data_IF_292612152385
#
_entry.id   IF_292612152385
#
_cell.length_a   1.000
_cell.length_b   1.000
_cell.length_c   1.000
_cell.angle_alpha   90.00
_cell.angle_beta   90.00
_cell.angle_gamma   90.00
#
_symmetry.space_group_name_H-M   'P 1'
#
loop_
_entity.id
_entity.type
_entity.pdbx_description
1 polymer ?
#
# COMPACT_ATOMS: atom_id res chain seq x y z
N UNK A 1 -2.01 -23.63 28.24
CA UNK A 1 -2.91 -22.44 27.21
C UNK A 1 -2.16 -21.48 25.84
N UNK A 2 -2.86 -21.57 25.23
CA UNK A 2 -2.27 -20.98 23.94
C UNK A 2 -1.49 -19.73 24.15
N UNK A 3 -0.18 -19.23 24.49
CA UNK A 3 0.13 -18.40 24.39
C UNK A 3 0.16 -17.48 23.56
N UNK A 4 -0.98 -16.46 23.64
CA UNK A 4 -1.22 -15.57 22.28
C UNK A 4 -0.21 -14.24 21.98
N UNK A 5 -0.10 -13.78 20.53
CA UNK A 5 0.96 -13.24 20.87
C UNK A 5 0.44 -12.09 20.49
N UNK A 6 0.78 -10.78 21.82
CA UNK A 6 0.16 -9.38 20.98
C UNK A 6 0.80 -8.97 19.84
N UNK A 7 0.42 -7.97 19.01
CA UNK A 7 0.61 -7.23 18.03
C UNK A 7 -0.02 -6.00 18.14
N UNK A 8 0.98 -4.88 18.20
CA UNK A 8 1.12 -3.01 18.58
C UNK A 8 0.76 -2.51 17.50
N UNK A 9 0.09 -2.03 16.92
CA UNK A 9 0.16 -1.23 16.06
C UNK A 9 0.10 0.42 16.21
N UNK A 10 1.41 0.61 15.40
CA UNK A 10 2.25 2.58 15.30
C UNK A 10 0.37 3.32 14.63
N UNK A 11 1.12 4.48 14.81
CA UNK A 11 -0.20 5.54 13.92
C UNK A 11 0.19 5.55 12.51
N UNK A 12 1.69 5.44 12.36
CA UNK A 12 1.33 5.24 10.70
C UNK A 12 0.87 4.27 9.95
N UNK A 13 0.81 3.08 10.88
CA UNK A 13 0.29 1.71 10.47
C UNK A 13 -1.23 2.00 9.85
N UNK A 14 -1.90 2.48 11.00
CA UNK A 14 -3.07 2.86 11.02
C UNK A 14 -3.85 3.88 10.16
N UNK A 15 -3.06 4.97 9.57
CA UNK A 15 -2.78 5.94 8.46
C UNK A 15 -2.86 4.93 7.22
N UNK A 16 -1.56 3.78 6.97
CA UNK A 16 -1.79 3.61 5.71
C UNK A 16 -2.52 2.47 5.38
N UNK A 17 -3.39 1.39 6.47
CA UNK A 17 -4.48 0.56 5.92
C UNK A 17 -5.89 1.30 6.29
N UNK A 18 -6.55 1.44 4.78
CA UNK A 18 -7.95 1.77 5.49
C UNK A 18 -8.67 0.73 5.50
N UNK A 19 -8.18 -0.57 5.13
CA UNK A 19 -9.88 -1.40 5.78
C UNK A 19 -8.80 -1.93 7.14
N UNK A 20 -8.59 -1.08 8.17
CA UNK A 20 -8.09 -1.99 9.68
C UNK A 20 -8.95 -2.90 9.79
N UNK A 21 -10.15 -3.15 9.78
CA UNK A 21 -11.28 -3.86 10.43
C UNK A 21 -10.33 -5.73 10.06
N UNK A 22 -10.67 -5.55 8.58
CA UNK A 22 -9.96 -6.83 7.91
C UNK A 22 -9.08 -7.42 8.05
N UNK A 23 -7.72 -6.40 8.70
CA UNK A 23 -6.81 -6.14 8.84
C UNK A 23 -6.73 -6.86 9.96
N UNK A 24 -7.20 -6.49 11.39
CA UNK A 24 -7.67 -7.12 12.72
C UNK A 24 -7.78 -8.37 12.74
N UNK A 25 -9.16 -8.67 11.93
CA UNK A 25 -9.65 -9.79 11.52
C UNK A 25 -8.94 -10.77 11.15
N UNK A 26 -7.83 -10.90 10.58
CA UNK A 26 -7.16 -11.84 9.89
C UNK A 26 -6.32 -11.93 10.78
N UNK A 27 -5.78 -10.98 11.37
CA UNK A 27 -4.74 -10.96 12.68
C UNK A 27 -5.14 -12.42 13.88
N UNK A 28 -6.41 -11.79 14.20
CA UNK A 28 -7.19 -13.02 15.09
C UNK A 28 -7.18 -13.90 14.56
N UNK A 29 -7.60 -14.22 13.76
CA UNK A 29 -7.48 -15.79 12.96
C UNK A 29 -6.18 -16.18 13.07
N UNK A 30 -4.99 -15.47 13.45
CA UNK A 30 -3.75 -16.34 13.61
C UNK A 30 -3.19 -15.97 14.77
N UNK A 31 -4.02 -16.47 15.80
CA UNK A 31 -4.01 -16.01 17.15
C UNK A 31 -3.23 -15.24 17.63
N UNK A 32 -3.39 -13.68 17.14
CA UNK A 32 -2.77 -12.29 17.24
C UNK A 32 -3.89 -11.77 18.46
N UNK A 33 -3.63 -11.36 19.54
CA UNK A 33 -4.46 -10.44 20.19
C UNK A 33 -4.05 -8.55 20.09
N UNK A 34 -4.75 -7.91 19.06
CA UNK A 34 -3.89 -6.30 18.45
C UNK A 34 -4.60 -5.46 19.26
N UNK A 35 -3.39 -4.59 19.57
CA UNK A 35 -3.13 -3.87 19.96
C UNK A 35 -2.86 -2.29 19.93
N UNK A 36 -3.49 -1.30 20.35
CA UNK A 36 -2.71 0.24 19.70
C UNK A 36 -2.87 0.97 21.16
N UNK A 37 -2.13 1.81 20.92
CA UNK A 37 -1.67 3.13 21.77
C UNK A 37 -2.74 3.96 22.06
N UNK A 38 -3.36 4.74 23.30
CA UNK A 38 -4.01 6.14 23.12
C UNK A 38 -3.18 6.83 22.29
N UNK A 39 -1.91 7.06 22.44
CA UNK A 39 -1.00 8.11 21.66
C UNK A 39 -1.11 8.08 20.32
N UNK A 40 -1.50 6.81 19.59
CA UNK A 40 -1.25 6.49 18.17
C UNK A 40 -2.91 6.84 17.82
N UNK A 41 -3.60 6.80 18.80
CA UNK A 41 -5.48 7.02 18.22
C UNK A 41 -5.17 8.93 18.53
N UNK A 42 -4.89 9.29 19.22
CA UNK A 42 -5.29 11.07 19.63
C UNK A 42 -4.05 11.45 18.51
N UNK A 43 -3.22 10.79 18.38
CA UNK A 43 -2.03 11.43 17.07
C UNK A 43 -2.66 11.47 15.81
N UNK A 44 -3.37 10.26 15.61
CA UNK A 44 -4.16 9.91 14.03
C UNK A 44 -5.70 10.88 14.09
N UNK A 45 -6.13 11.54 15.50
CA UNK A 45 -7.35 12.32 15.29
C UNK A 45 -6.78 13.23 15.37
N UNK A 46 -5.24 14.08 16.16
CA UNK A 46 -4.86 15.49 15.81
C UNK A 46 -4.76 15.56 14.56
N UNK A 47 -4.04 14.48 13.79
CA UNK A 47 -3.47 15.03 12.19
C UNK A 47 -5.04 15.08 11.37
N UNK A 48 -5.79 14.74 11.56
CA UNK A 48 -7.36 15.12 10.50
C UNK A 48 -7.67 16.41 10.93
N UNK A 49 -7.91 16.64 12.09
CA UNK A 49 -8.50 17.82 12.93
C UNK A 49 -7.54 18.91 12.24
N UNK A 50 -6.42 18.62 12.09
CA UNK A 50 -5.56 19.48 11.38
C UNK A 50 -6.27 20.14 9.87
N UNK A 51 -5.95 18.63 9.39
CA UNK A 51 -6.42 18.55 7.68
C UNK A 51 -7.65 19.81 7.60
N UNK A 52 -8.37 19.24 8.63
CA UNK A 52 -10.02 20.56 8.46
C UNK A 52 -9.45 21.68 9.26
N UNK A 53 -9.02 22.17 9.75
CA UNK A 53 -8.69 23.31 10.60
C UNK A 53 -7.69 24.37 9.06
N UNK A 54 -7.37 23.81 8.35
CA UNK A 54 -6.87 24.12 7.13
C UNK A 54 -7.50 24.60 6.02
N UNK A 55 -8.93 23.56 5.76
CA UNK A 55 -10.04 23.93 4.93
C UNK A 55 -10.76 25.20 5.72
N UNK A 56 -10.70 25.40 6.84
CA UNK A 56 -11.63 26.16 7.41
C UNK A 56 -11.06 27.55 7.34
N UNK A 57 -9.81 27.48 7.61
CA UNK A 57 -8.84 28.94 7.59
C UNK A 57 -9.02 29.35 5.91
N UNK A 58 -8.95 28.48 4.95
CA UNK A 58 -8.67 28.60 3.69
C UNK A 58 -10.10 29.15 3.17
N UNK A 59 -10.98 28.82 3.89
CA UNK A 59 -12.37 29.62 3.29
C UNK A 59 -12.59 30.95 4.10
N UNK A 60 -11.88 31.00 5.31
CA UNK A 60 -12.35 32.58 5.85
C UNK A 60 -11.35 33.28 5.25
N UNK A 61 -10.00 32.83 4.85
CA UNK A 61 -9.16 33.97 3.72
C UNK A 61 -9.66 34.20 2.57
N UNK A 62 -10.37 33.31 2.20
CA UNK A 62 -11.36 33.49 0.68
C UNK A 62 -12.51 34.26 1.06
N UNK A 63 -12.97 34.19 1.68
CA UNK A 63 -14.08 34.58 2.43
C UNK A 63 -13.79 36.33 2.71
N UNK A 64 -12.67 36.63 3.21
CA UNK A 64 -12.07 38.15 3.40
C UNK A 64 -12.07 39.06 2.51
N UNK A 65 -11.00 38.16 1.41
CA UNK A 65 -10.40 38.33 0.09
C UNK A 65 -11.58 38.88 -0.97
N UNK A 66 -13.40 38.34 -1.07
CA UNK A 66 -14.01 38.89 -1.87
C UNK A 66 -15.06 39.03 -1.26
N UNK A 67 -15.52 39.66 -0.28
CA UNK A 67 -16.03 40.34 0.53
C UNK A 67 -17.25 41.35 -0.02
N UNK A 68 -16.23 42.18 -0.56
CA UNK A 68 -16.89 43.14 -1.47
C UNK A 68 -17.84 42.79 -2.90
N UNK A 69 -17.50 41.49 -2.79
CA UNK A 69 -18.13 40.62 -4.49
C UNK A 69 -19.20 39.60 -3.80
N UNK A 70 -19.01 38.64 -3.39
CA UNK A 70 -19.45 37.09 -2.50
C UNK A 70 -19.52 37.60 -1.47
N UNK A 71 -20.46 37.14 -0.78
CA UNK A 71 -21.21 36.57 1.01
C UNK A 71 -21.45 35.20 0.62
N UNK A 72 -20.53 34.72 1.60
CA UNK A 72 -20.21 33.35 1.91
C UNK A 72 -20.73 32.86 3.04
N UNK A 73 -21.70 31.91 3.42
CA UNK A 73 -22.06 31.83 4.83
C UNK A 73 -21.71 30.36 5.34
N UNK A 74 -21.14 29.95 6.13
CA UNK A 74 -20.62 29.23 7.12
C UNK A 74 -21.47 28.31 7.92
N UNK A 75 -22.31 27.35 7.13
CA UNK A 75 -23.46 26.46 7.64
C UNK A 75 -23.08 25.72 8.74
N UNK A 76 -22.05 25.46 9.12
CA UNK A 76 -21.34 24.81 10.06
C UNK A 76 -20.26 24.91 11.11
N UNK A 77 -19.78 25.33 12.02
CA UNK A 77 -18.73 25.86 12.82
C UNK A 77 -17.82 24.94 12.61
N UNK A 78 -16.06 25.18 12.96
CA UNK A 78 -14.81 24.04 13.04
C UNK A 78 -15.24 23.71 14.37
N UNK A 79 -15.76 23.99 15.46
CA UNK A 79 -15.44 23.60 16.84
C UNK A 79 -17.02 22.62 17.20
N UNK A 80 -18.05 22.56 16.04
CA UNK A 80 -18.94 21.67 16.38
C UNK A 80 -19.15 20.52 15.70
N UNK A 81 -18.05 20.84 13.94
CA UNK A 81 -17.92 19.55 13.15
C UNK A 81 -16.42 18.98 14.01
N UNK A 82 -15.69 19.65 14.40
CA UNK A 82 -14.45 18.99 15.03
C UNK A 82 -14.54 18.28 16.18
N UNK A 83 -15.36 18.28 17.25
CA UNK A 83 -16.34 18.24 18.54
C UNK A 83 -16.72 16.32 18.24
N UNK A 84 -18.29 16.48 17.22
CA UNK A 84 -18.37 15.36 16.62
C UNK A 84 -17.70 14.38 15.83
N UNK A 85 -16.83 14.75 14.92
CA UNK A 85 -15.63 14.16 14.67
C UNK A 85 -14.95 13.57 15.29
N UNK A 86 -13.90 14.26 16.18
CA UNK A 86 -13.30 13.53 17.47
C UNK A 86 -13.54 12.17 18.26
N UNK A 87 -14.85 12.54 18.43
CA UNK A 87 -16.22 11.71 19.14
C UNK A 87 -16.27 10.46 18.26
N UNK A 88 -16.21 10.47 17.22
CA UNK A 88 -16.76 9.48 16.13
C UNK A 88 -15.41 8.93 15.88
N UNK A 89 -14.50 8.98 15.90
CA UNK A 89 -12.68 8.78 14.93
C UNK A 89 -13.00 7.74 16.94
N UNK A 90 -13.36 8.35 17.95
CA UNK A 90 -12.91 7.75 19.25
C UNK A 90 -13.56 6.50 19.66
N UNK A 91 -14.96 6.46 18.81
CA UNK A 91 -15.94 5.03 19.24
C UNK A 91 -15.51 4.22 17.98
N UNK A 92 -15.11 5.07 17.23
CA UNK A 92 -14.61 3.63 15.85
C UNK A 92 -13.70 2.99 16.38
N UNK A 93 -12.34 3.65 17.22
CA UNK A 93 -11.07 3.10 17.66
C UNK A 93 -11.78 2.08 18.68
N UNK A 94 -12.67 2.54 19.75
CA UNK A 94 -12.59 1.98 20.71
C UNK A 94 -13.62 0.39 20.39
N UNK A 95 -14.43 0.85 19.20
CA UNK A 95 -15.17 -0.57 18.81
C UNK A 95 -14.09 -1.49 17.94
N UNK A 96 -13.19 -1.14 17.61
CA UNK A 96 -11.87 -1.82 17.20
C UNK A 96 -11.32 -2.55 17.83
N UNK A 97 -10.67 -2.18 19.10
CA UNK A 97 -9.82 -2.37 19.82
C UNK A 97 -10.27 -2.93 21.00
N UNK A 98 -11.10 -1.75 21.88
CA UNK A 98 -11.63 -2.45 22.85
C UNK A 98 -11.16 -1.85 23.95
N UNK A 99 -10.24 -3.32 24.96
CA UNK A 99 -9.92 -2.64 25.96
C UNK A 99 -8.21 -3.69 25.74
N UNK A 100 -8.36 -3.90 24.20
CA UNK A 100 -6.76 -3.46 24.07
C UNK A 100 -6.05 -2.12 23.34
N UNK A 101 -6.62 -1.27 23.79
CA UNK A 101 -6.25 -0.13 23.94
C UNK A 101 -5.16 0.31 25.25
N UNK A 102 -4.11 0.36 25.03
CA UNK A 102 -2.98 0.83 25.89
C UNK A 102 -3.06 2.10 26.58
N UNK A 103 -3.35 2.62 27.32
CA UNK A 103 -3.97 3.50 27.75
C UNK A 103 -2.51 4.12 27.98
N UNK A 104 -2.25 5.54 27.89
CA UNK A 104 -1.39 6.38 28.67
C UNK A 104 -1.53 6.80 29.96
N UNK A 105 -0.18 6.25 31.08
CA UNK A 105 -0.32 6.88 32.04
C UNK A 105 -0.03 8.27 31.87
N UNK A 106 -0.92 9.53 32.50
CA UNK A 106 -0.59 10.49 33.06
C UNK A 106 -0.21 11.35 34.57
N UNK A 107 0.56 10.61 35.00
CA UNK A 107 1.34 11.05 36.33
C UNK A 107 2.40 11.32 36.25
N UNK A 108 2.48 11.68 37.11
CA UNK A 108 4.06 12.55 37.59
C UNK A 108 5.30 11.85 37.26
N UNK A 109 5.17 10.66 37.59
CA UNK A 109 6.40 9.63 37.21
C UNK A 109 6.85 9.56 35.69
N UNK A 110 6.01 9.57 35.04
CA UNK A 110 5.86 9.18 33.33
C UNK A 110 6.09 10.47 33.26
N UNK A 111 5.79 11.01 33.41
CA UNK A 111 6.28 12.62 32.81
C UNK A 111 7.77 13.10 33.42
N UNK A 112 8.25 12.52 34.49
CA UNK A 112 9.65 12.79 34.90
C UNK A 112 10.74 11.53 34.30
N UNK A 113 10.06 10.72 33.60
CA UNK A 113 10.32 9.32 32.77
C UNK A 113 11.25 9.89 31.61
N UNK A 114 10.22 10.64 30.76
CA UNK A 114 9.98 10.95 29.31
C UNK A 114 10.95 12.28 29.46
N UNK A 115 10.70 12.89 30.49
CA UNK A 115 11.65 14.08 30.35
C UNK A 115 13.27 13.49 30.64
N UNK A 116 13.68 13.00 31.15
CA UNK A 116 14.72 12.30 31.69
C UNK A 116 15.30 11.37 30.50
N UNK A 117 14.32 10.88 29.45
CA UNK A 117 14.74 10.53 28.53
C UNK A 117 15.23 11.57 27.28
N UNK A 118 14.67 12.49 27.36
CA UNK A 118 14.51 13.79 26.72
C UNK A 118 15.78 14.63 26.50
N UNK A 119 16.40 14.65 27.56
CA UNK A 119 17.37 15.47 28.25
C UNK A 119 18.48 14.17 27.82
N UNK A 120 18.35 13.11 28.23
CA UNK A 120 19.78 12.31 27.81
C UNK A 120 19.34 11.97 26.09
N UNK A 121 19.07 12.21 25.41
CA UNK A 121 18.58 11.46 24.26
C UNK A 121 18.75 9.82 23.87
N UNK A 122 17.56 9.41 24.99
CA UNK A 122 17.70 7.83 24.86
C UNK A 122 16.79 7.58 23.90
N UNK A 123 16.58 6.72 23.22
CA UNK A 123 15.82 5.73 22.26
C UNK A 123 14.47 5.93 22.71
N UNK A 124 13.25 6.07 21.98
CA UNK A 124 13.37 6.58 20.61
C UNK A 124 13.56 7.85 20.64
N UNK A 125 14.13 8.79 21.29
CA UNK A 125 14.37 9.91 20.27
C UNK A 125 15.75 10.13 19.66
N UNK A 126 15.74 10.84 18.37
CA UNK A 126 17.08 10.84 17.69
C UNK A 126 18.13 11.70 17.95
N UNK A 127 19.06 11.38 17.92
CA UNK A 127 19.97 12.30 18.25
C UNK A 127 20.22 13.41 17.08
N UNK A 128 20.69 14.03 17.82
CA UNK A 128 21.01 15.44 16.43
C UNK A 128 19.82 16.60 16.23
N UNK A 129 18.54 15.85 16.54
CA UNK A 129 17.35 16.59 16.24
C UNK A 129 16.43 17.45 17.76
N UNK A 130 16.26 18.64 18.10
CA UNK A 130 15.66 18.76 19.38
C UNK A 130 14.77 18.20 19.99
N UNK A 131 13.66 18.28 19.26
CA UNK A 131 12.73 17.79 19.76
C UNK A 131 12.19 16.33 19.08
N UNK A 132 13.05 15.68 18.33
CA UNK A 132 12.06 14.53 17.70
C UNK A 132 11.99 12.93 18.39
N UNK A 133 10.88 12.62 18.93
CA UNK A 133 10.86 11.15 19.16
C UNK A 133 10.09 11.33 20.99
N UNK A 134 9.47 12.51 20.95
CA UNK A 134 8.57 12.74 22.35
C UNK A 134 7.51 12.12 22.34
N UNK A 135 6.64 11.97 20.99
CA UNK A 135 5.35 11.54 20.82
C UNK A 135 5.75 9.55 20.76
N UNK A 136 6.89 9.31 20.62
CA UNK A 136 7.59 7.87 20.11
C UNK A 136 7.72 7.29 21.58
N UNK A 137 8.16 7.95 22.57
CA UNK A 137 8.48 7.90 23.45
C UNK A 137 7.32 7.67 24.84
N UNK A 138 6.27 8.98 24.50
CA UNK A 138 4.89 8.26 25.01
C UNK A 138 4.40 6.95 25.00
N UNK A 139 4.74 6.60 23.57
CA UNK A 139 3.81 5.35 23.27
C UNK A 139 5.13 4.36 23.71
N UNK A 140 6.35 4.71 23.59
CA UNK A 140 6.59 3.43 23.92
C UNK A 140 6.76 3.02 25.83
N UNK A 141 6.52 4.15 26.24
CA UNK A 141 6.31 4.40 27.88
C UNK A 141 4.83 3.67 28.19
N UNK A 142 4.11 4.10 27.46
CA UNK A 142 2.94 3.45 27.55
C UNK A 142 2.79 1.84 27.33
N UNK A 143 3.60 1.52 26.46
CA UNK A 143 3.81 -0.07 25.77
C UNK A 143 4.22 -0.62 27.05
N UNK A 144 5.42 0.12 27.62
CA UNK A 144 5.99 -0.72 28.40
C UNK A 144 5.06 -1.20 29.83
N UNK A 145 4.94 0.21 30.40
CA UNK A 145 3.97 0.61 31.40
C UNK A 145 2.96 -0.82 31.59
N UNK A 146 2.30 -0.83 30.47
CA UNK A 146 1.21 -1.71 30.56
C UNK A 146 1.71 -3.59 30.26
N UNK A 147 2.78 -4.01 29.52
CA UNK A 147 3.36 -5.27 29.30
C UNK A 147 4.14 -5.81 30.55
N UNK A 148 4.06 -4.41 31.84
CA UNK A 148 4.60 -4.58 33.00
C UNK A 148 3.79 -5.88 33.95
N UNK A 149 2.54 -5.55 33.40
CA UNK A 149 1.43 -5.66 34.15
C UNK A 149 0.39 -6.43 33.94
N UNK A 150 -0.10 -6.33 32.66
CA UNK A 150 -1.17 -7.09 31.59
C UNK A 150 -0.31 -7.69 30.33
N UNK A 151 -1.24 -8.26 29.54
CA UNK A 151 -0.70 -8.63 28.18
C UNK A 151 -0.08 -9.57 27.86
N UNK A 152 0.22 -10.27 26.63
CA UNK A 152 0.82 -11.68 26.23
C UNK A 152 2.54 -11.20 26.88
N UNK A 153 2.71 -12.62 27.00
CA UNK A 153 4.70 -12.78 27.32
C UNK A 153 5.40 -12.36 25.51
N UNK A 154 4.53 -12.70 24.55
CA UNK A 154 4.83 -12.45 23.16
C UNK A 154 4.70 -10.78 22.78
N UNK A 155 5.54 -10.19 22.09
CA UNK A 155 5.14 -8.97 21.87
C UNK A 155 5.49 -8.70 20.23
N UNK A 156 4.53 -8.15 19.06
CA UNK A 156 5.31 -7.76 18.16
C UNK A 156 4.34 -6.39 18.32
N UNK A 157 5.66 -5.07 17.65
CA UNK A 157 5.47 -3.89 17.45
C UNK A 157 5.67 -3.50 16.01
N UNK A 158 4.90 -3.05 15.36
CA UNK A 158 5.09 -2.52 14.06
C UNK A 158 4.95 -1.26 13.66
N UNK A 159 6.25 -0.78 13.81
CA UNK A 159 6.87 0.86 13.15
C UNK A 159 7.25 0.86 11.72
N UNK A 160 7.77 1.88 10.91
CA UNK A 160 8.21 2.30 9.85
C UNK A 160 9.03 3.49 10.42
N UNK A 161 8.90 4.02 11.79
CA UNK A 161 9.68 4.99 12.31
C UNK A 161 11.09 4.86 12.96
N UNK A 162 12.21 5.55 12.30
CA UNK A 162 13.48 5.71 12.25
C UNK A 162 14.01 5.70 14.02
N UNK A 163 13.02 6.07 14.64
CA UNK A 163 13.53 6.18 16.30
C UNK A 163 13.02 5.17 17.02
N UNK A 164 12.29 4.36 16.28
CA UNK A 164 11.99 2.88 16.82
C UNK A 164 13.40 1.99 15.86
N UNK A 165 13.14 1.96 15.14
CA UNK A 165 13.54 1.21 13.79
C UNK A 165 15.04 0.91 13.71
N UNK A 166 15.87 2.10 13.87
CA UNK A 166 17.32 2.28 14.00
C UNK A 166 17.92 1.93 15.88
N UNK A 167 17.08 1.71 16.71
CA UNK A 167 17.53 1.61 17.73
C UNK A 167 16.43 0.56 18.37
N UNK A 168 16.21 -0.34 17.76
CA UNK A 168 15.51 -1.86 17.45
C UNK A 168 15.81 -2.55 18.69
N UNK A 169 17.23 -3.60 18.97
CA UNK A 169 18.01 -3.86 19.72
C UNK A 169 17.89 -3.36 21.17
N UNK A 170 18.35 -2.23 21.31
CA UNK A 170 18.22 -1.16 22.74
C UNK A 170 16.65 -1.35 23.22
N UNK A 171 16.03 -1.06 22.55
CA UNK A 171 14.66 -1.04 22.95
C UNK A 171 13.71 -2.57 23.34
N UNK A 172 14.42 -3.43 22.47
CA UNK A 172 13.98 -4.72 22.64
C UNK A 172 14.36 -5.19 23.93
N UNK A 173 15.98 -5.00 23.87
CA UNK A 173 16.26 -5.14 25.53
C UNK A 173 15.83 -4.49 27.17
N UNK A 174 15.92 -3.37 26.40
CA UNK A 174 15.51 -2.53 27.35
C UNK A 174 13.98 -3.21 27.83
N UNK A 175 12.74 -3.66 26.63
CA UNK A 175 11.65 -4.10 27.16
C UNK A 175 11.29 -5.36 27.99
N UNK A 176 12.44 -6.04 27.38
CA UNK A 176 12.76 -7.55 27.96
C UNK A 176 13.61 -7.12 29.67
N UNK A 177 14.06 -6.25 29.79
CA UNK A 177 14.42 -6.31 30.73
C UNK A 177 13.68 -5.75 31.98
N UNK A 178 12.90 -4.64 31.56
CA UNK A 178 11.70 -3.95 32.52
C UNK A 178 10.27 -4.82 32.51
N UNK A 179 9.94 -5.29 31.23
CA UNK A 179 9.03 -6.16 31.76
C UNK A 179 9.15 -7.95 32.05
N UNK A 180 10.18 -8.71 31.43
CA UNK A 180 10.45 -9.96 31.78
C UNK A 180 9.63 -10.76 30.48
N UNK A 181 9.36 -9.54 29.13
CA UNK A 181 8.45 -10.21 28.25
C UNK A 181 9.74 -10.21 26.71
N UNK A 182 9.26 -10.90 26.06
CA UNK A 182 9.78 -10.56 24.55
C UNK A 182 8.81 -9.31 23.76
N UNK A 183 9.93 -8.78 22.79
CA UNK A 183 9.04 -7.11 21.80
C UNK A 183 10.58 -7.77 20.55
N UNK A 184 9.25 -7.55 19.41
CA UNK A 184 9.90 -7.64 18.41
C UNK A 184 9.76 -6.46 17.77
N UNK A 185 10.54 -5.51 17.02
CA UNK A 185 9.99 -4.49 16.36
C UNK A 185 9.95 -4.45 14.84
N UNK A 186 9.24 -4.71 14.05
CA UNK A 186 8.96 -5.21 12.57
C UNK A 186 8.60 -4.09 11.64
N UNK A 187 8.78 -3.81 10.77
CA UNK A 187 8.51 -2.87 9.44
C UNK A 187 6.55 -3.12 9.48
N UNK A 188 6.18 -1.52 9.65
CA UNK A 188 4.64 -1.91 8.73
C UNK A 188 4.24 -2.67 7.70
N UNK A 189 4.55 -3.49 7.15
CA UNK A 189 4.39 -4.15 6.00
C UNK A 189 4.66 -5.94 6.52
N UNK A 190 5.12 -5.85 8.12
CA UNK A 190 5.27 -7.14 8.54
C UNK A 190 3.32 -7.99 8.34
N UNK A 191 2.90 -7.58 8.84
CA UNK A 191 1.35 -8.31 9.22
C UNK A 191 1.42 -8.59 7.82
N UNK A 192 1.82 -8.37 6.57
CA UNK A 192 1.26 -9.00 5.21
C UNK A 192 1.94 -10.44 5.02
N UNK A 193 3.03 -10.65 5.45
CA UNK A 193 3.85 -11.47 5.52
C UNK A 193 3.19 -12.92 6.74
N UNK A 194 2.27 -12.35 7.33
CA UNK A 194 1.27 -13.21 8.74
C UNK A 194 0.23 -13.49 8.19
N UNK A 195 -0.32 -12.63 7.44
CA UNK A 195 -1.98 -12.91 7.10
C UNK A 195 -1.86 -13.71 5.47
N UNK A 196 -1.02 -13.00 4.58
CA UNK A 196 -0.81 -13.83 3.41
C UNK A 196 -0.44 -15.92 3.91
N UNK A 197 -1.11 -16.61 3.38
CA UNK A 197 -0.96 -17.78 4.02
C UNK A 197 0.38 -18.40 3.63
N UNK A 198 1.18 -18.30 5.02
CA UNK A 198 2.52 -19.15 5.02
C UNK A 198 1.74 -20.81 4.48
N UNK A 199 2.50 -21.04 3.12
CA UNK A 199 2.86 -22.44 2.70
C UNK A 199 4.48 -22.52 4.02
N UNK A 200 3.65 -23.32 5.11
CA UNK A 200 4.60 -24.00 5.76
C UNK A 200 5.96 -24.37 5.47
N UNK A 201 7.31 -23.84 5.69
CA UNK A 201 8.47 -24.13 6.18
C UNK A 201 9.37 -25.07 6.74
N UNK A 202 9.10 -25.91 6.68
CA UNK A 202 10.27 -26.70 7.92
C UNK A 202 11.29 -26.28 7.29
N UNK A 203 12.15 -26.29 8.26
CA UNK A 203 13.82 -26.22 8.25
C UNK A 203 13.96 -27.75 7.88
N UNK A 204 14.91 -27.93 6.58
CA UNK A 204 16.29 -26.98 6.73
C UNK A 204 16.21 -27.38 5.19
N UNK A 205 17.71 -27.14 4.33
CA UNK A 205 18.55 -27.48 3.20
C UNK A 205 17.81 -26.96 2.16
N UNK A 206 18.64 -26.49 0.75
CA UNK A 206 18.48 -25.76 -0.40
C UNK A 206 17.65 -26.87 -0.93
N UNK A 207 16.52 -26.22 -0.89
CA UNK A 207 15.15 -27.29 -2.03
C UNK A 207 14.39 -26.10 -2.39
N UNK A 208 14.48 -25.88 -3.90
CA UNK A 208 13.80 -24.60 -4.57
C UNK A 208 12.32 -25.51 -4.75
N UNK A 209 11.73 -24.22 -4.37
CA UNK A 209 9.82 -24.91 -4.77
C UNK A 209 9.69 -24.15 -6.12
N UNK A 210 10.08 -25.19 -7.10
CA UNK A 210 9.65 -24.34 -8.40
C UNK A 210 8.32 -23.72 -8.23
N UNK A 211 8.30 -22.64 -8.91
CA UNK A 211 6.89 -22.07 -9.96
C UNK A 211 6.96 -22.90 -10.61
N UNK A 212 5.25 -22.87 -11.07
CA UNK A 212 4.66 -24.11 -12.15
C UNK A 212 4.58 -22.68 -13.39
N UNK A 213 5.97 -22.73 -14.09
CA UNK A 213 5.93 -21.73 -14.74
C UNK A 213 4.93 -21.65 -15.99
N UNK A 214 4.06 -23.08 -16.14
CA UNK A 214 3.25 -22.80 -16.97
C UNK A 214 1.99 -22.58 -16.78
N UNK A 215 1.56 -22.12 -15.39
CA UNK A 215 0.80 -21.49 -14.97
C UNK A 215 0.78 -19.75 -15.14
N UNK A 216 1.90 -19.85 -15.07
CA UNK A 216 2.56 -18.26 -14.89
C UNK A 216 2.57 -17.61 -15.96
N UNK A 217 3.25 -18.64 -17.11
CA UNK A 217 2.73 -18.26 -18.93
C UNK A 217 1.58 -18.15 -19.14
N UNK A 218 0.52 -18.98 -18.91
CA UNK A 218 -0.37 -19.24 -19.18
C UNK A 218 -1.22 -17.70 -18.97
N UNK A 219 -1.20 -17.40 -17.21
CA UNK A 219 -1.59 -16.26 -17.02
C UNK A 219 -1.04 -14.91 -17.23
N UNK A 220 0.09 -14.59 -17.96
CA UNK A 220 1.16 -13.35 -18.79
C UNK A 220 0.16 -13.57 -20.17
N UNK A 221 -0.51 -14.56 -21.06
CA UNK A 221 -0.68 -15.28 -21.92
C UNK A 221 -2.24 -14.09 -21.94
N UNK A 222 -3.09 -14.91 -21.23
CA UNK A 222 -4.72 -14.24 -20.75
C UNK A 222 -4.51 -13.25 -20.56
N UNK A 223 -3.46 -12.69 -19.58
CA UNK A 223 -4.18 -11.38 -18.98
C UNK A 223 -3.60 -10.21 -20.45
N UNK A 224 -2.39 -10.47 -21.22
CA UNK A 224 -2.11 -9.96 -21.53
C UNK A 224 -2.97 -9.55 -23.14
N UNK A 225 -3.57 -10.87 -23.76
CA UNK A 225 -3.90 -11.03 -24.62
C UNK A 225 -5.26 -10.03 -24.73
N UNK A 226 -5.39 -10.33 -23.33
CA UNK A 226 -6.85 -9.25 -22.93
C UNK A 226 -6.52 -8.01 -22.92
N UNK A 227 -5.39 -7.50 -23.32
CA UNK A 227 -5.22 -6.01 -23.86
C UNK A 227 -4.98 -6.19 -25.08
N UNK A 228 -5.10 -6.37 -26.34
CA UNK A 228 -4.23 -6.60 -27.45
C UNK A 228 -5.98 -7.44 -28.58
N UNK A 229 -6.82 -7.83 -28.13
CA UNK A 229 -7.93 -8.15 -28.36
C UNK A 229 -9.12 -8.31 -27.72
N UNK A 230 -10.51 -8.06 -27.72
CA UNK A 230 -11.48 -8.25 -27.44
C UNK A 230 -12.27 -9.25 -28.44
N UNK A 231 -13.16 -10.38 -27.38
CA UNK A 231 -14.07 -11.36 -28.14
C UNK A 231 -15.48 -10.20 -27.78
N UNK A 232 -15.56 -10.04 -29.02
CA UNK A 232 -17.12 -9.74 -29.15
C UNK A 232 -18.44 -10.55 -29.87
N UNK A 233 -19.32 -10.71 -30.12
CA UNK A 233 -20.73 -11.81 -30.64
C UNK A 233 -20.66 -10.53 -32.26
N UNK A 234 -20.24 -11.78 -33.12
CA UNK A 234 -21.02 -11.40 -34.84
C UNK A 234 -21.66 -11.19 -34.88
N UNK A 235 -22.31 -10.64 -36.21
CA UNK A 235 -23.68 -10.59 -36.74
C UNK A 235 -24.54 -12.51 -36.63
N UNK A 236 -23.68 -13.50 -36.56
CA UNK A 236 -24.19 -14.89 -36.74
C UNK A 236 -24.05 -15.14 -35.60
N UNK A 237 -23.78 -14.53 -34.13
CA UNK A 237 -23.63 -14.93 -32.72
C UNK A 237 -22.29 -15.98 -32.76
N UNK A 238 -21.36 -15.78 -33.40
CA UNK A 238 -19.73 -16.26 -33.93
C UNK A 238 -18.58 -15.36 -32.81
N UNK A 239 -18.01 -16.28 -32.26
CA UNK A 239 -16.87 -15.20 -31.44
C UNK A 239 -16.11 -14.42 -32.52
N UNK A 240 -15.97 -12.89 -32.87
CA UNK A 240 -14.95 -12.14 -33.22
C UNK A 240 -14.12 -11.73 -32.49
N UNK A 241 -12.67 -11.60 -32.76
CA UNK A 241 -11.67 -11.29 -31.98
C UNK A 241 -11.56 -9.38 -32.29
N UNK A 242 -11.35 -8.86 -31.94
CA UNK A 242 -11.29 -6.93 -32.04
C UNK A 242 -9.63 -7.03 -31.64
N UNK A 243 -9.27 -6.13 -32.71
CA UNK A 243 -8.13 -5.53 -32.21
C UNK A 243 -8.01 -4.75 -31.52
N UNK A 244 -7.61 -4.33 -30.12
CA UNK A 244 -7.33 -3.00 -29.60
C UNK A 244 -6.21 -2.00 -30.00
N UNK A 245 -5.48 -2.49 -30.94
CA UNK A 245 -4.17 -1.66 -31.64
C UNK A 245 -3.79 -2.55 -32.65
N UNK A 246 -2.77 -1.75 -33.37
CA UNK A 246 -1.68 -1.90 -34.18
C UNK A 246 -0.20 -0.88 -33.86
N UNK A 247 0.93 -1.61 -34.26
CA UNK A 247 1.92 -0.60 -33.99
C UNK A 247 2.34 -1.20 -35.34
N UNK A 248 3.70 -0.14 -35.51
CA UNK A 248 4.31 -0.27 -36.71
C UNK A 248 6.45 -0.54 -36.58
N UNK A 249 6.36 -0.19 -35.45
CA UNK A 249 7.61 -0.53 -34.62
C UNK A 249 7.82 -1.62 -33.57
N UNK A 250 7.93 -2.75 -33.37
CA UNK A 250 7.95 -3.63 -32.08
C UNK A 250 8.48 -3.05 -30.78
N UNK A 251 7.58 -3.79 -30.17
CA UNK A 251 7.86 -3.16 -28.50
C UNK A 251 9.16 -4.02 -28.01
N UNK A 252 9.89 -3.53 -27.40
CA UNK A 252 11.51 -4.16 -26.95
C UNK A 252 10.75 -4.38 -25.22
N UNK A 253 11.44 -5.00 -24.04
CA UNK A 253 11.74 -5.05 -22.87
C UNK A 253 11.93 -3.92 -22.43
N UNK A 254 12.92 -2.49 -22.53
CA UNK A 254 12.74 -1.34 -22.06
C UNK A 254 11.30 -0.66 -22.20
N UNK A 255 10.79 -0.75 -23.26
CA UNK A 255 9.59 -0.04 -23.78
C UNK A 255 8.06 -0.62 -22.70
N UNK A 256 8.04 -1.67 -22.90
CA UNK A 256 7.44 -2.19 -21.86
C UNK A 256 7.27 -2.65 -20.50
N UNK A 257 8.86 -2.14 -19.82
CA UNK A 257 8.87 -1.82 -18.61
C UNK A 257 8.58 -0.17 -18.36
N UNK A 258 8.43 0.98 -18.99
CA UNK A 258 7.94 1.88 -19.11
C UNK A 258 6.59 2.26 -19.26
N UNK A 259 5.79 1.23 -19.70
CA UNK A 259 4.07 1.03 -20.14
C UNK A 259 3.74 0.65 -18.31
N UNK A 260 4.56 -0.15 -17.97
CA UNK A 260 4.26 -1.08 -16.71
C UNK A 260 4.24 -0.22 -15.37
N UNK A 261 5.30 0.46 -15.72
CA UNK A 261 5.68 1.32 -14.99
C UNK A 261 4.59 2.60 -14.31
N UNK A 262 4.19 3.41 -15.60
CA UNK A 262 2.92 4.17 -15.87
C UNK A 262 1.60 3.71 -15.43
N UNK A 263 1.90 2.59 -15.97
CA UNK A 263 0.01 1.95 -15.47
C UNK A 263 -0.88 2.40 -14.79
N UNK A 264 -0.19 2.48 -13.66
CA UNK A 264 -0.65 2.81 -12.20
C UNK A 264 -1.84 4.30 -12.38
N UNK A 265 -0.91 4.94 -12.52
CA UNK A 265 -0.70 6.58 -12.75
C UNK A 265 -1.79 6.58 -14.28
N UNK A 266 -1.98 6.00 -15.25
CA UNK A 266 -2.84 6.06 -16.67
C UNK A 266 -4.55 5.39 -16.22
N UNK A 267 -4.43 4.27 -15.48
CA UNK A 267 -5.93 3.65 -14.85
C UNK A 267 -6.17 5.05 -13.71
N UNK A 268 -5.44 5.59 -12.92
CA UNK A 268 -5.95 6.46 -12.10
C UNK A 268 -6.43 7.73 -13.03
N UNK A 269 -5.81 7.84 -13.61
CA UNK A 269 -6.48 9.22 -14.84
C UNK A 269 -7.79 9.35 -15.69
N UNK A 270 -8.49 7.45 -15.46
CA UNK A 270 -9.48 7.61 -15.78
C UNK A 270 -10.70 6.38 -15.62
N UNK A 271 -10.06 6.49 -14.01
CA UNK A 271 -10.79 5.48 -12.95
C UNK A 271 -12.74 5.30 -13.12
N UNK A 272 -13.16 6.59 -13.79
CA UNK A 272 -14.63 6.78 -13.98
C UNK A 272 -14.94 5.98 -15.37
N UNK A 273 -13.97 5.58 -16.25
CA UNK A 273 -14.36 5.22 -17.92
C UNK A 273 -14.42 3.83 -17.70
N UNK A 274 -14.97 3.12 -18.30
CA UNK A 274 -15.44 1.34 -18.50
C UNK A 274 -14.11 1.31 -19.54
N UNK A 275 -13.84 1.78 -20.67
CA UNK A 275 -12.50 1.43 -21.57
C UNK A 275 -11.96 2.80 -21.91
N UNK A 276 -10.60 2.10 -22.07
CA UNK A 276 -9.52 3.36 -22.22
C UNK A 276 -8.87 2.98 -24.32
N UNK A 277 -8.54 4.22 -24.88
CA UNK A 277 -8.08 3.96 -25.93
C UNK A 277 -7.28 3.55 -25.57
N UNK A 278 -6.06 2.54 -26.56
CA UNK A 278 -5.09 2.24 -26.36
C UNK A 278 -3.41 2.43 -26.71
N UNK A 279 -3.80 3.59 -27.05
CA UNK A 279 -2.76 4.45 -27.28
C UNK A 279 -2.64 5.58 -26.21
N UNK A 280 -3.70 5.94 -25.31
CA UNK A 280 -3.93 6.32 -24.06
C UNK A 280 -2.38 5.64 -23.08
N UNK A 281 -2.43 4.48 -23.39
CA UNK A 281 -1.94 3.51 -22.39
C UNK A 281 -0.30 3.39 -22.87
N UNK A 282 -0.91 2.63 -24.42
CA UNK A 282 1.07 1.80 -24.79
C UNK A 282 1.94 2.85 -25.55
N UNK A 283 0.88 4.14 -25.88
CA UNK A 283 1.82 4.91 -26.87
C UNK A 283 2.76 6.02 -25.77
N UNK A 284 4.16 6.13 -26.09
CA UNK A 284 4.82 6.70 -25.38
C UNK A 284 5.59 7.44 -26.77
N UNK A 285 5.94 6.92 -27.95
CA UNK A 285 6.89 7.93 -29.40
C UNK A 285 5.70 7.85 -30.35
N UNK A 286 4.67 7.75 -30.21
CA UNK A 286 3.73 7.89 -31.53
C UNK A 286 3.56 6.79 -32.27
N UNK A 287 3.78 5.34 -31.95
CA UNK A 287 4.19 4.16 -32.51
C UNK A 287 2.49 3.37 -32.75
N UNK A 288 1.57 3.84 -31.82
CA UNK A 288 0.25 2.93 -31.77
C UNK A 288 -0.55 3.69 -32.68
N UNK A 289 -1.31 2.99 -33.26
CA UNK A 289 -2.40 3.09 -34.09
C UNK A 289 -3.58 2.16 -33.68
N UNK A 290 -4.79 3.23 -33.29
CA UNK A 290 -5.80 2.77 -32.41
C UNK A 290 -6.66 1.76 -33.16
N UNK A 291 -6.43 0.74 -32.43
CA UNK A 291 -7.61 -0.49 -33.21
C UNK A 291 -9.28 -0.27 -32.74
N UNK A 292 -10.31 -1.63 -33.69
CA UNK A 292 -11.31 -1.03 -33.62
C UNK A 292 -12.47 -0.93 -32.48
N UNK A 293 -11.51 -1.48 -31.12
CA UNK A 293 -11.99 -1.43 -29.72
C UNK A 293 -11.30 -0.59 -29.02
N UNK A 294 -12.06 -0.05 -27.97
CA UNK A 294 -11.09 0.09 -26.54
C UNK A 294 -10.80 -0.59 -25.52
N UNK A 295 -9.28 -0.48 -24.99
CA UNK A 295 -9.00 -1.73 -23.87
C UNK A 295 -10.13 -1.40 -22.72
N UNK A 296 -10.81 -2.22 -21.68
CA UNK A 296 -11.53 -2.36 -21.02
C UNK A 296 -10.58 -1.75 -20.08
N UNK A 297 -11.11 -0.98 -19.03
CA UNK A 297 -9.96 -0.64 -17.60
C UNK A 297 -9.73 -1.80 -16.67
N UNK A 298 -11.11 -3.01 -16.49
CA UNK A 298 -10.89 -4.52 -15.55
C UNK A 298 -9.64 -5.29 -16.22
N UNK A 299 -9.47 -4.68 -17.83
CA UNK A 299 -8.16 -5.55 -18.17
C UNK A 299 -7.01 -5.12 -17.78
N UNK A 300 -6.60 -3.58 -17.97
CA UNK A 300 -5.56 -2.66 -17.14
C UNK A 300 -5.23 -3.15 -15.89
N UNK A 301 -5.94 -3.35 -14.64
CA UNK A 301 -6.21 -3.49 -13.46
C UNK A 301 -5.79 -4.71 -13.40
N UNK A 302 -6.50 -5.81 -14.06
CA UNK A 302 -5.65 -7.78 -14.12
C UNK A 302 -4.16 -7.15 -14.71
N UNK A 303 -3.91 -6.92 -15.52
CA UNK A 303 -2.49 -6.62 -15.88
C UNK A 303 -1.49 -5.81 -14.84
N UNK A 304 -2.22 -4.57 -14.18
CA UNK A 304 -1.20 -4.09 -13.21
C UNK A 304 -1.05 -5.22 -11.99
N UNK A 305 -2.10 -5.91 -11.79
CA UNK A 305 -1.93 -6.74 -10.88
C UNK A 305 -1.04 -7.81 -11.17
N UNK A 306 -1.24 -8.18 -11.89
CA UNK A 306 0.05 -9.80 -12.62
C UNK A 306 1.59 -8.47 -12.49
N UNK A 307 1.55 -7.70 -13.20
CA UNK A 307 2.57 -6.59 -13.33
C UNK A 307 3.57 -6.47 -11.56
N UNK A 308 2.54 -5.92 -10.31
CA UNK A 308 2.79 -5.84 -8.94
C UNK A 308 3.15 -7.44 -8.08
N UNK A 309 2.54 -8.36 -8.64
CA UNK A 309 2.76 -9.69 -8.17
C UNK A 309 4.41 -10.50 -8.64
N UNK A 310 4.25 -9.99 -10.42
CA UNK A 310 5.79 -10.51 -10.37
C UNK A 310 7.05 -9.90 -10.33
N UNK A 311 6.21 -8.35 -9.94
CA UNK A 311 7.66 -7.15 -9.52
C UNK A 311 8.04 -7.66 -7.89
N UNK A 312 6.68 -7.81 -7.50
CA UNK A 312 7.62 -8.12 -5.66
C UNK A 312 7.32 -9.29 -5.21
N UNK A 313 6.80 -10.43 -5.78
CA UNK A 313 6.99 -12.18 -5.48
C UNK A 313 8.00 -12.40 -6.25
N UNK A 314 8.14 -12.01 -7.53
CA UNK A 314 9.38 -13.15 -8.92
C UNK A 314 10.03 -11.92 -9.17
N UNK A 315 10.54 -11.53 -8.90
CA UNK A 315 11.39 -10.03 -8.81
C UNK A 315 12.70 -10.64 -10.03
N UNK A 316 13.16 -12.13 -9.50
CA UNK A 316 14.03 -12.25 -10.60
C UNK A 316 13.11 -12.63 -12.45
N UNK A 317 12.45 -12.64 -12.13
CA UNK A 317 12.01 -13.00 -13.79
C UNK A 317 10.97 -11.85 -14.25
N UNK A 318 11.40 -10.38 -13.75
CA UNK A 318 10.51 -9.38 -14.07
C UNK A 318 11.36 -8.92 -15.77
N UNK A 319 12.41 -9.36 -16.30
CA UNK A 319 13.49 -9.12 -17.01
C UNK A 319 12.06 -10.04 -17.90
N UNK A 320 12.23 -11.43 -17.86
CA UNK A 320 11.54 -12.42 -18.74
C UNK A 320 10.33 -12.11 -18.86
N UNK A 321 9.74 -11.39 -18.10
CA UNK A 321 8.21 -11.02 -18.01
C UNK A 321 7.92 -9.93 -18.77
N UNK A 322 8.93 -8.66 -18.99
CA UNK A 322 8.88 -8.26 -20.01
C UNK A 322 9.26 -8.09 -21.31
N UNK A 323 10.45 -9.19 -21.51
CA UNK A 323 10.34 -10.29 -23.14
C UNK A 323 9.32 -11.10 -23.06
N UNK A 324 8.33 -11.51 -22.42
CA UNK A 324 6.95 -12.12 -22.75
C UNK A 324 6.03 -11.24 -23.43
N UNK A 325 5.72 -10.26 -22.61
CA UNK A 325 4.93 -9.45 -22.56
C UNK A 325 5.44 -8.84 -23.83
N UNK A 326 6.41 -8.25 -24.02
CA UNK A 326 7.00 -7.96 -25.69
C UNK A 326 6.21 -8.66 -26.60
N UNK A 327 6.71 -9.74 -26.76
CA UNK A 327 6.32 -10.81 -27.76
C UNK A 327 4.97 -11.02 -27.45
N UNK A 328 4.03 -11.20 -27.15
CA UNK A 328 2.71 -11.09 -27.21
C UNK A 328 2.27 -9.79 -27.61
N UNK A 329 2.63 -8.51 -27.03
CA UNK A 329 2.06 -7.35 -27.80
C UNK A 329 2.60 -6.82 -29.21
N UNK A 330 3.60 -7.58 -29.80
CA UNK A 330 4.38 -7.78 -31.08
C UNK A 330 3.09 -8.29 -32.14
N UNK A 331 2.14 -9.54 -31.12
CA UNK A 331 1.36 -9.77 -32.33
C UNK A 331 0.46 -9.06 -33.21
N UNK A 332 0.31 -8.04 -32.67
CA UNK A 332 -0.46 -6.62 -33.10
C UNK A 332 0.86 -5.66 -34.22
N UNK A 333 1.49 -6.24 -34.03
CA UNK A 333 2.92 -5.45 -35.31
C UNK A 333 2.85 -5.70 -36.39
N UNK A 334 2.72 -4.63 -37.38
CA UNK A 334 2.48 -4.74 -38.49
C UNK A 334 4.08 -3.86 -39.03
N UNK A 335 5.34 -4.52 -38.85
CA UNK A 335 6.12 -3.93 -39.68
C UNK A 335 6.02 -4.15 -40.71
N UNK A 336 7.14 -2.86 -41.75
CA UNK A 336 6.97 -2.59 -43.21
C UNK A 336 8.45 -3.25 -43.45
N UNK A 337 7.97 -4.79 -44.10
CA UNK A 337 9.25 -5.60 -44.22
C UNK A 337 9.51 -4.79 -46.02
N UNK A 338 10.41 -3.76 -45.72
CA UNK A 338 10.89 -3.18 -47.14
C UNK A 338 12.35 -3.66 -47.71
N UNK A 339 11.49 -4.09 -49.38
CA UNK A 339 12.71 -4.38 -50.62
C UNK A 339 12.60 -5.98 -50.85
N UNK A 340 12.30 -6.13 -52.19
CA UNK A 340 12.40 -7.21 -52.64
C UNK A 340 13.49 -8.15 -52.82
N UNK A 341 13.93 -9.36 -53.18
CA UNK A 341 14.02 -9.83 -54.28
C UNK A 341 14.27 -11.30 -54.13
N UNK A 342 14.62 -11.65 -55.78
CA UNK A 342 13.53 -12.72 -56.66
C UNK A 342 12.67 -13.32 -57.11
N UNK A 343 12.49 -13.60 -57.91
CA UNK A 343 13.32 -13.62 -59.25
C UNK A 343 11.91 -14.80 -60.23
N UNK A 344 12.31 -14.56 -61.28
CA UNK A 344 11.47 -15.28 -62.39
C UNK A 344 10.81 -17.02 -62.16
N UNK A 345 9.99 -17.06 -62.33
CA UNK A 345 9.73 -18.44 -63.64
C UNK A 345 8.28 -18.13 -64.32
N UNK A 346 8.68 -18.36 -65.98
CA UNK A 346 7.29 -17.96 -66.86
C UNK A 346 6.49 -19.24 -66.96
N UNK A 347 5.70 -18.15 -68.18
CA UNK A 347 4.34 -19.51 -68.50
C UNK A 347 2.90 -19.19 -67.68
#
# INVERSE_FOLDING_TARGET
>A
MSDKTAFIFDTNFIIQNRDLDVVIQKLKEKEFVVYITQVAIDERIAQECNKQREKYDAIERFRQQYVDIISIKILKKYEDTMRYYKEGMRKKYEKLFGENIIQLLSDSDTFSRVLERAYAKTPPFIKGSSDKGFKDTLMWMSIIDYFMKNGESEVVFVTDDNGFRDNAEALEEEFSNVTGKSIEIKNNSYYKELIVPKLVSKQQEEIKKTINLTDLRNEIQETIDALCYIEEEGYWGEPEWKKTFTTFNPFDAAYVAQIFEQLESKIESHILEKSIPAQTVFDVDDRIKEGNVNIPIMSLEKALKLYLDIKNQHADYIQQFYFAVAGILNQNCQCLTGISDDEDLPF
#
